data_IF_427551309366
#
_entry.id   IF_427551309366
#
_cell.length_a   1.000
_cell.length_b   1.000
_cell.length_c   1.000
_cell.angle_alpha   90.00
_cell.angle_beta   90.00
_cell.angle_gamma   90.00
#
_symmetry.space_group_name_H-M   'P 1'
#
loop_
_entity.id
_entity.type
_entity.pdbx_description
1 polymer ?
#
# COMPACT_ATOMS: atom_id res chain seq x y z
N UNK A 1 5.85 56.91 -50.38
CA UNK A 1 5.18 56.19 -51.22
C UNK A 1 5.53 54.79 -51.15
N UNK A 2 4.37 54.28 -51.31
CA UNK A 2 4.37 52.53 -51.56
C UNK A 2 3.41 52.42 -52.82
N UNK A 3 4.06 51.33 -53.49
CA UNK A 3 4.31 50.61 -54.39
C UNK A 3 4.84 49.83 -55.04
N UNK A 4 4.46 48.63 -55.34
CA UNK A 4 4.78 47.50 -56.29
C UNK A 4 4.25 46.64 -55.80
N UNK A 5 2.77 45.81 -55.63
CA UNK A 5 1.94 45.51 -56.51
C UNK A 5 2.63 44.09 -57.41
N UNK A 6 1.72 43.27 -57.17
CA UNK A 6 1.73 41.87 -58.08
C UNK A 6 3.20 40.78 -58.30
N UNK A 7 2.49 40.16 -57.17
CA UNK A 7 3.08 38.85 -57.97
C UNK A 7 1.84 37.50 -56.86
N UNK A 8 1.09 38.14 -57.02
CA UNK A 8 -0.14 37.13 -57.43
C UNK A 8 0.58 36.12 -57.38
N UNK A 9 -0.30 35.60 -56.37
CA UNK A 9 -1.04 34.09 -56.72
C UNK A 9 -0.91 32.60 -57.27
N UNK A 10 -1.38 31.88 -57.08
CA UNK A 10 -1.41 30.38 -57.54
C UNK A 10 -0.88 29.18 -56.87
N UNK A 11 -1.15 28.56 -56.45
CA UNK A 11 -2.61 27.81 -56.68
C UNK A 11 -2.18 26.24 -55.90
N UNK A 12 -3.22 25.84 -54.81
CA UNK A 12 -4.90 25.28 -54.94
C UNK A 12 -4.46 23.80 -54.49
N UNK A 13 -4.94 22.80 -53.97
CA UNK A 13 -5.64 21.70 -53.86
C UNK A 13 -4.31 20.79 -53.16
N UNK A 14 -4.84 19.38 -52.44
CA UNK A 14 -5.44 18.50 -52.38
C UNK A 14 -5.45 18.09 -50.69
N UNK A 15 -6.44 17.73 -50.07
CA UNK A 15 -7.12 16.27 -50.13
C UNK A 15 -8.06 16.31 -48.68
N UNK A 16 -9.33 16.03 -49.03
CA UNK A 16 -10.06 15.83 -47.60
C UNK A 16 -9.68 14.02 -47.78
N UNK A 17 -10.00 13.79 -46.13
CA UNK A 17 -9.78 12.23 -45.86
C UNK A 17 -9.41 12.09 -44.37
N UNK A 18 -10.24 11.17 -43.86
CA UNK A 18 -9.79 10.32 -42.74
C UNK A 18 -10.00 10.79 -41.50
N UNK A 19 -11.19 10.64 -40.95
CA UNK A 19 -11.26 10.28 -39.25
C UNK A 19 -10.39 8.86 -38.55
N UNK A 20 -9.18 9.99 -38.02
CA UNK A 20 -8.28 8.79 -37.72
C UNK A 20 -8.73 9.22 -35.94
N UNK A 21 -9.21 8.10 -35.07
CA UNK A 21 -8.85 8.07 -33.74
C UNK A 21 -8.54 9.25 -32.48
N UNK A 22 -10.21 8.81 -32.21
CA UNK A 22 -9.92 9.08 -30.84
C UNK A 22 -9.06 7.67 -29.99
N UNK A 23 -7.96 8.36 -29.80
CA UNK A 23 -7.47 7.21 -28.95
C UNK A 23 -7.93 7.07 -27.64
N UNK A 24 -9.18 6.15 -27.65
CA UNK A 24 -9.47 5.55 -25.96
C UNK A 24 -8.05 4.90 -25.53
N UNK A 25 -7.74 5.71 -24.22
CA UNK A 25 -6.80 5.50 -23.55
C UNK A 25 -7.44 4.25 -22.88
N UNK A 26 -7.43 3.10 -23.28
CA UNK A 26 -7.50 2.09 -22.67
C UNK A 26 -6.75 1.50 -21.13
N UNK A 27 -6.96 2.38 -20.17
CA UNK A 27 -6.26 2.25 -18.76
C UNK A 27 -6.20 0.75 -18.93
N UNK A 28 -5.24 -0.04 -19.37
CA UNK A 28 -5.59 -1.59 -18.76
C UNK A 28 -5.32 -1.51 -17.52
N UNK A 29 -6.46 -1.95 -16.90
CA UNK A 29 -6.52 -2.02 -15.39
C UNK A 29 -5.11 -3.06 -15.06
N UNK A 30 -3.97 -2.57 -14.51
CA UNK A 30 -2.78 -3.76 -14.37
C UNK A 30 -3.51 -4.33 -12.87
N UNK A 31 -3.76 -5.90 -13.41
CA UNK A 31 -4.16 -6.66 -12.65
C UNK A 31 -3.41 -6.72 -11.52
N UNK A 32 -3.84 -6.00 -10.43
CA UNK A 32 -3.49 -5.40 -9.22
C UNK A 32 -3.40 -6.78 -8.64
N UNK A 33 -2.40 -7.05 -8.00
CA UNK A 33 -2.22 -8.48 -7.03
C UNK A 33 -3.46 -8.57 -5.72
N UNK A 34 -3.49 -9.89 -5.62
CA UNK A 34 -4.67 -10.01 -4.45
C UNK A 34 -4.29 -9.23 -2.88
N UNK A 35 -5.41 -8.93 -2.65
CA UNK A 35 -5.46 -8.66 -1.24
C UNK A 35 -5.16 -9.17 -0.42
N UNK A 36 -4.18 -8.81 0.37
CA UNK A 36 -3.51 -9.72 2.21
C UNK A 36 -4.39 -9.33 3.20
N UNK A 37 -4.89 -9.74 3.67
CA UNK A 37 -5.55 -9.26 5.12
C UNK A 37 -4.67 -10.16 6.15
N UNK A 38 -4.25 -9.54 7.02
CA UNK A 38 -3.79 -10.15 8.43
C UNK A 38 -5.05 -10.46 9.47
N UNK A 39 -5.18 -11.28 10.38
CA UNK A 39 -6.18 -11.32 11.89
C UNK A 39 -5.39 -11.84 12.84
N UNK A 40 -5.34 -10.78 13.46
CA UNK A 40 -4.12 -10.75 14.64
C UNK A 40 -4.81 -10.32 15.90
N UNK A 41 -4.52 -11.11 17.08
CA UNK A 41 -5.17 -10.79 18.14
C UNK A 41 -3.80 -10.55 19.53
N UNK A 42 -4.16 -9.61 19.85
CA UNK A 42 -2.70 -9.11 21.34
C UNK A 42 -3.07 -9.88 22.44
N UNK A 43 -2.70 -11.19 23.06
CA UNK A 43 -3.17 -12.25 24.26
C UNK A 43 -2.83 -10.63 25.29
N UNK A 44 -1.73 -9.69 25.40
CA UNK A 44 -1.99 -9.32 26.29
C UNK A 44 -2.97 -7.71 27.09
N UNK A 45 -2.91 -7.29 25.68
CA UNK A 45 -4.22 -5.90 25.33
C UNK A 45 -5.79 -6.45 25.27
N UNK A 46 -5.23 -8.05 24.45
CA UNK A 46 -7.31 -8.23 24.61
C UNK A 46 -7.62 -7.78 23.02
N UNK A 47 -6.26 -7.38 22.46
CA UNK A 47 -7.10 -6.29 21.06
C UNK A 47 -7.40 -7.25 20.39
N UNK A 48 -7.92 -7.20 19.37
CA UNK A 48 -7.85 -7.82 17.67
C UNK A 48 -7.83 -6.94 16.82
N UNK A 49 -6.92 -7.12 15.35
CA UNK A 49 -7.00 -6.61 14.37
C UNK A 49 -7.41 -7.38 12.95
N UNK A 50 -8.63 -6.92 12.55
CA UNK A 50 -8.55 -7.91 11.19
C UNK A 50 -8.50 -6.87 10.34
N UNK A 51 -7.45 -7.04 9.15
CA UNK A 51 -6.70 -5.60 8.72
C UNK A 51 -5.97 -5.76 7.01
N UNK A 52 -6.71 -5.37 6.23
CA UNK A 52 -6.13 -5.33 4.91
C UNK A 52 -4.70 -4.37 4.33
N UNK A 53 -3.51 -4.80 4.81
CA UNK A 53 -2.68 -4.21 5.14
C UNK A 53 -2.13 -3.87 3.11
N UNK A 54 -2.30 -4.91 2.35
CA UNK A 54 -2.03 -4.97 0.96
C UNK A 54 -3.12 -4.79 0.03
N UNK A 55 -3.51 -3.93 -0.73
CA UNK A 55 -4.63 -4.10 -1.85
C UNK A 55 -3.96 -2.90 -2.76
N UNK A 56 -4.53 -3.65 -4.02
CA UNK A 56 -4.29 -3.05 -5.65
C UNK A 56 -2.64 -2.81 -5.44
N UNK A 57 -1.90 -3.78 -5.21
CA UNK A 57 -0.45 -3.71 -5.26
C UNK A 57 0.46 -3.11 -4.09
N UNK A 58 -0.33 -2.44 -3.53
CA UNK A 58 0.31 -1.22 -2.86
C UNK A 58 -0.23 -1.36 -1.03
N UNK A 59 0.83 -1.35 -0.16
CA UNK A 59 0.61 -1.25 1.44
C UNK A 59 -0.80 0.04 1.52
N UNK A 60 -1.43 -0.33 2.16
CA UNK A 60 -2.50 0.84 3.01
C UNK A 60 -1.72 1.29 3.93
N UNK A 61 -1.77 2.26 4.30
CA UNK A 61 -0.45 3.18 5.52
C UNK A 61 -1.63 2.93 6.85
N UNK A 62 -2.57 3.16 6.48
CA UNK A 62 -3.64 3.48 7.85
C UNK A 62 -3.85 1.79 8.37
N UNK A 63 -3.68 0.58 7.31
CA UNK A 63 -3.99 -0.60 7.76
C UNK A 63 -2.87 -0.82 8.82
N UNK A 64 -1.71 -0.70 7.75
CA UNK A 64 -0.14 -0.83 8.39
C UNK A 64 -0.78 -0.29 10.24
N UNK A 65 -0.77 1.14 10.48
CA UNK A 65 -0.77 1.64 11.14
C UNK A 65 -1.58 1.29 12.80
N UNK A 66 -2.96 0.40 12.23
CA UNK A 66 -3.69 -0.47 13.13
C UNK A 66 -2.28 -1.36 13.39
N UNK A 67 -2.06 -1.82 12.71
CA UNK A 67 -1.24 -3.39 13.11
C UNK A 67 -0.14 -2.82 13.73
N UNK A 68 0.51 -1.73 13.73
CA UNK A 68 1.85 -0.75 14.46
C UNK A 68 1.12 -0.92 15.76
N UNK A 69 0.12 -0.05 16.03
CA UNK A 69 -0.69 0.17 17.09
C UNK A 69 -0.75 -1.18 18.13
N UNK A 70 -1.08 -2.40 17.44
CA UNK A 70 -1.72 -3.58 17.95
C UNK A 70 -0.17 -4.33 18.53
N UNK A 71 0.77 -4.48 17.81
CA UNK A 71 1.95 -4.75 18.28
C UNK A 71 2.31 -3.85 18.81
N UNK A 72 2.52 -3.09 19.44
CA UNK A 72 2.88 -2.20 20.06
C UNK A 72 3.82 -2.44 21.41
N UNK A 73 4.70 -1.66 22.05
CA UNK A 73 4.69 -2.06 23.67
C UNK A 73 4.19 -1.44 24.34
N UNK A 74 3.31 -2.49 24.92
CA UNK A 74 1.63 -2.16 25.93
C UNK A 74 2.47 -1.66 27.52
N UNK A 75 3.50 -2.66 27.21
CA UNK A 75 4.06 -1.77 28.67
C UNK A 75 4.45 -0.06 29.10
N UNK A 76 4.68 0.30 28.01
CA UNK A 76 5.24 1.28 27.73
C UNK A 76 4.51 2.30 26.88
N UNK A 77 3.44 1.62 26.24
CA UNK A 77 2.62 2.16 25.54
C UNK A 77 3.06 2.74 23.98
N UNK A 78 4.56 2.27 24.14
CA UNK A 78 5.26 3.14 22.63
C UNK A 78 5.06 2.08 21.26
N UNK A 79 4.63 2.75 20.12
CA UNK A 79 4.39 2.32 18.87
C UNK A 79 6.06 2.69 17.82
N UNK A 80 6.11 1.50 17.15
CA UNK A 80 7.28 2.44 16.16
C UNK A 80 6.59 1.77 14.91
N UNK A 81 7.01 2.00 13.51
CA UNK A 81 6.62 1.39 12.63
C UNK A 81 7.36 0.29 12.13
N UNK A 82 6.49 -0.71 12.40
CA UNK A 82 7.48 -2.05 12.10
C UNK A 82 7.86 -1.96 10.75
N UNK A 83 8.86 -2.99 9.84
CA UNK A 83 9.42 -3.15 8.78
C UNK A 83 8.04 -4.14 8.05
N UNK A 84 7.55 -3.39 6.85
CA UNK A 84 6.27 -3.44 5.94
C UNK A 84 6.63 -4.99 5.67
N UNK A 85 7.88 -5.32 5.46
CA UNK A 85 8.45 -7.18 4.48
C UNK A 85 7.74 -7.84 6.10
N UNK A 86 7.68 -7.60 7.33
CA UNK A 86 6.81 -8.27 8.31
C UNK A 86 6.24 -9.23 8.10
N UNK A 87 4.67 -7.86 7.56
CA UNK A 87 3.59 -8.58 7.64
C UNK A 87 3.24 -9.05 6.26
N UNK A 88 4.31 -8.99 5.09
CA UNK A 88 3.56 -9.96 4.18
C UNK A 88 4.20 -11.36 4.84
N UNK A 89 5.55 -11.37 5.75
CA UNK A 89 5.88 -12.53 6.02
C UNK A 89 4.85 -13.51 7.11
N UNK A 90 4.12 -12.52 7.42
CA UNK A 90 3.18 -13.09 8.47
C UNK A 90 1.93 -13.21 7.73
N UNK A 91 1.96 -12.52 6.67
CA UNK A 91 0.43 -13.09 5.79
C UNK A 91 0.91 -14.70 4.97
N UNK A 92 1.99 -14.86 4.78
CA UNK A 92 2.44 -15.81 4.53
C UNK A 92 2.22 -17.35 5.29
N UNK A 93 2.99 -17.06 6.79
CA UNK A 93 2.58 -17.84 7.73
C UNK A 93 1.12 -17.91 8.34
N UNK A 94 0.56 -17.02 7.83
CA UNK A 94 -1.27 -17.00 8.60
C UNK A 94 -1.73 -17.79 7.34
N UNK A 95 -1.76 -17.56 5.84
CA UNK A 95 -2.27 -18.38 4.63
C UNK A 95 -1.97 -19.53 4.74
N UNK A 96 -0.58 -20.48 5.33
CA UNK A 96 -0.43 -21.31 5.19
C UNK A 96 -0.61 -22.05 5.89
N UNK A 97 -0.86 -21.59 7.45
CA UNK A 97 -1.18 -22.65 8.74
C UNK A 97 -2.42 -22.38 9.40
N UNK A 98 -3.26 -21.09 9.05
CA UNK A 98 -4.12 -20.79 9.75
C UNK A 98 -4.91 -19.85 9.13
N UNK A 99 -5.10 -20.03 8.22
CA UNK A 99 -5.98 -18.88 7.12
C UNK A 99 -7.12 -18.20 7.50
N UNK A 100 -8.24 -18.97 8.59
CA UNK A 100 -9.31 -18.72 9.13
C UNK A 100 -9.07 -18.65 10.17
N UNK A 101 -8.41 -18.60 11.15
CA UNK A 101 -8.47 -18.23 12.96
C UNK A 101 -7.05 -17.25 12.88
N UNK A 102 -7.11 -16.19 14.31
CA UNK A 102 -6.21 -15.15 14.26
C UNK A 102 -5.05 -15.67 14.69
N UNK A 103 -3.99 -14.77 14.50
CA UNK A 103 -2.55 -15.18 14.90
C UNK A 103 -2.33 -14.84 16.47
N UNK A 104 -2.21 -15.42 17.43
CA UNK A 104 -2.02 -15.00 18.98
C UNK A 104 -0.57 -14.57 18.89
N UNK A 105 -0.55 -12.87 18.60
CA UNK A 105 0.67 -11.93 19.38
C UNK A 105 0.96 -11.91 20.77
N UNK A 106 1.57 -12.84 21.25
CA UNK A 106 2.59 -12.96 22.35
C UNK A 106 3.27 -12.07 22.70
N UNK A 107 3.95 -11.42 21.77
CA UNK A 107 5.58 -10.32 21.79
C UNK A 107 5.19 -9.63 20.62
N UNK A 108 4.80 -8.24 20.42
CA UNK A 108 5.08 -6.89 19.67
C UNK A 108 6.62 -6.58 19.74
N UNK A 109 6.44 -5.32 19.90
CA UNK A 109 8.00 -4.36 19.63
C UNK A 109 7.83 -4.49 21.35
N UNK A 110 9.82 -4.24 21.46
CA UNK A 110 9.33 -4.45 22.84
C UNK A 110 10.58 -2.85 23.12
N UNK A 111 10.40 -2.02 23.34
CA UNK A 111 11.25 -0.60 23.94
C UNK A 111 12.92 -0.73 24.74
N UNK A 112 13.44 -0.70 24.26
CA UNK A 112 14.83 -0.88 25.23
C UNK A 112 14.55 -0.33 26.71
N UNK A 113 13.15 0.41 26.96
CA UNK A 113 13.23 0.89 29.03
C UNK A 113 12.35 -0.62 29.02
N UNK A 114 11.45 -1.12 28.40
CA UNK A 114 10.99 -2.76 28.71
C UNK A 114 11.93 -3.33 28.99
N UNK A 115 12.77 -3.85 28.00
CA UNK A 115 13.37 -5.17 27.78
C UNK A 115 14.85 -4.61 28.83
N UNK A 116 14.95 -3.45 29.65
CA UNK A 116 15.66 -2.82 31.01
C UNK A 116 15.57 -3.33 32.01
N UNK A 117 14.12 -3.29 32.28
CA UNK A 117 13.50 -3.45 33.03
C UNK A 117 12.96 -4.67 33.41
N UNK A 118 12.92 -5.91 32.41
CA UNK A 118 12.80 -7.20 32.56
C UNK A 118 13.93 -8.21 32.83
N UNK A 119 15.54 -7.16 32.23
CA UNK A 119 16.53 -7.82 32.44
C UNK A 119 16.34 -7.63 33.98
N UNK A 120 16.21 -6.80 34.87
CA UNK A 120 16.63 -6.67 36.36
C UNK A 120 15.53 -7.79 37.07
N UNK A 121 14.65 -7.84 36.37
CA UNK A 121 13.77 -8.88 37.50
C UNK A 121 14.39 -10.21 37.22
N UNK A 122 15.46 -10.52 36.74
CA UNK A 122 15.16 -12.19 36.29
C UNK A 122 16.65 -12.43 37.66
#
# INVERSE_FOLDING_TARGET
MPNRRHFLQQLAAVSAAGMSGLSMSTQAAEASGPDRTLHLYNIHTGETVKSTFWSQGQFVDSEIEMIDMLVRDFRANDVIAMDRQLYQDLYELQSRLSPNQPMYIISGYRSPQTNAKLRNGS
#
